data_IF_230015054205
#
_entry.id   IF_230015054205
#
_cell.length_a   1.000
_cell.length_b   1.000
_cell.length_c   1.000
_cell.angle_alpha   90.00
_cell.angle_beta   90.00
_cell.angle_gamma   90.00
#
_symmetry.space_group_name_H-M   'P 1'
#
loop_
_entity.id
_entity.type
_entity.pdbx_description
1 polymer ?
#
# COMPACT_ATOMS: atom_id res chain seq x y z
N UNK A 1 31.23 -17.84 26.30
CA UNK A 1 30.92 -17.74 25.19
C UNK A 1 29.02 -17.70 25.22
N UNK A 2 29.04 -16.07 25.01
CA UNK A 2 27.53 -15.84 24.83
C UNK A 2 26.70 -15.88 23.56
N UNK A 3 26.38 -16.33 23.06
CA UNK A 3 25.97 -16.03 21.57
C UNK A 3 24.77 -15.27 22.24
N UNK A 4 24.31 -13.89 22.12
CA UNK A 4 23.34 -13.22 22.17
C UNK A 4 22.81 -13.69 20.85
N UNK A 5 21.31 -14.18 20.89
CA UNK A 5 20.87 -14.77 19.33
C UNK A 5 20.07 -13.21 19.45
N UNK A 6 20.30 -12.32 18.24
CA UNK A 6 19.75 -11.33 17.88
C UNK A 6 18.44 -11.77 17.21
N UNK A 7 17.10 -11.51 18.03
CA UNK A 7 15.66 -11.54 17.58
C UNK A 7 15.91 -10.83 16.17
N UNK A 8 15.10 -11.54 15.23
CA UNK A 8 15.23 -11.51 13.97
C UNK A 8 14.13 -9.77 13.84
N UNK A 9 15.14 -8.80 13.19
CA UNK A 9 14.57 -7.76 13.05
C UNK A 9 12.80 -7.90 12.34
N UNK A 10 12.06 -6.74 12.81
CA UNK A 10 10.60 -7.46 12.26
C UNK A 10 10.64 -6.76 10.80
N UNK A 11 9.70 -7.24 9.87
CA UNK A 11 9.97 -7.26 8.65
C UNK A 11 9.32 -5.84 8.24
N UNK A 12 9.74 -4.84 7.40
CA UNK A 12 9.24 -3.73 6.74
C UNK A 12 8.68 -4.02 5.36
N UNK A 13 7.74 -3.13 4.84
CA UNK A 13 7.38 -3.51 3.13
C UNK A 13 7.16 -2.05 2.84
N UNK A 14 7.81 -2.22 1.80
CA UNK A 14 7.08 -0.82 0.78
C UNK A 14 6.90 -1.31 -0.85
N UNK A 15 6.25 -0.40 -1.40
CA UNK A 15 6.00 -0.56 -2.80
C UNK A 15 7.30 -0.13 -3.54
N UNK A 16 8.00 -1.11 -4.90
CA UNK A 16 9.27 -0.89 -5.18
C UNK A 16 8.58 -0.17 -6.76
N UNK A 17 9.62 1.04 -6.83
CA UNK A 17 9.01 1.54 -8.55
C UNK A 17 9.92 0.82 -9.45
N UNK A 18 11.44 0.71 -8.93
CA UNK A 18 11.93 -0.49 -9.67
C UNK A 18 11.45 -2.16 -10.47
N UNK A 19 10.69 -2.37 -9.33
CA UNK A 19 9.92 -3.82 -9.58
C UNK A 19 9.14 -3.28 -10.74
N UNK A 20 8.46 -2.27 -11.20
CA UNK A 20 7.40 -1.73 -12.26
C UNK A 20 8.14 -1.51 -13.43
N UNK A 21 9.72 -0.55 -13.28
CA UNK A 21 10.43 -0.31 -14.38
C UNK A 21 10.63 -1.76 -14.75
N UNK A 22 11.14 -2.38 -14.32
CA UNK A 22 11.80 -3.82 -14.99
C UNK A 22 11.07 -4.68 -15.59
N UNK A 23 9.66 -4.24 -15.41
CA UNK A 23 8.43 -4.97 -16.17
C UNK A 23 7.82 -4.27 -17.51
N UNK A 24 8.46 -3.16 -17.16
CA UNK A 24 7.59 -1.92 -18.40
C UNK A 24 6.23 -1.57 -18.18
N UNK A 25 6.24 -1.69 -16.63
CA UNK A 25 4.38 -1.29 -15.99
C UNK A 25 5.01 0.05 -15.45
N UNK A 26 4.19 0.73 -16.26
CA UNK A 26 3.67 2.31 -15.58
C UNK A 26 3.31 2.37 -14.32
N UNK A 27 4.23 2.61 -13.23
CA UNK A 27 3.63 2.42 -12.03
C UNK A 27 2.23 3.64 -11.70
N UNK A 28 2.72 5.22 -12.49
CA UNK A 28 1.32 6.04 -11.81
C UNK A 28 0.24 5.67 -13.02
N UNK A 29 0.08 4.79 -14.12
CA UNK A 29 -1.22 4.14 -14.60
C UNK A 29 -1.62 2.91 -13.54
N UNK A 30 -0.61 2.59 -12.78
CA UNK A 30 -1.17 1.51 -11.64
C UNK A 30 -1.64 2.12 -10.44
N UNK A 31 -1.12 2.83 -9.87
CA UNK A 31 -2.04 3.80 -9.08
C UNK A 31 -3.21 4.86 -9.65
N UNK A 32 -3.38 5.44 -10.27
CA UNK A 32 -5.06 6.23 -10.92
C UNK A 32 -5.92 5.62 -10.75
N UNK A 33 -5.90 4.13 -10.61
CA UNK A 33 -7.49 3.27 -10.21
C UNK A 33 -7.64 3.63 -8.76
N UNK A 34 -6.47 3.88 -8.07
CA UNK A 34 -6.44 3.77 -6.66
C UNK A 34 -7.22 5.15 -5.76
N UNK A 35 -6.91 6.45 -7.04
CA UNK A 35 -7.57 7.42 -6.61
C UNK A 35 -8.89 7.74 -6.49
N UNK A 36 -9.58 8.53 -5.57
CA UNK A 36 -10.98 8.66 -5.67
C UNK A 36 -11.67 9.66 -6.57
N UNK A 37 -12.87 9.30 -6.28
CA UNK A 37 -13.53 10.14 -7.55
C UNK A 37 -12.99 11.46 -8.12
N UNK A 38 -12.84 12.16 -6.57
CA UNK A 38 -12.76 13.92 -6.73
C UNK A 38 -10.97 13.69 -7.42
N UNK A 39 -10.25 13.15 -6.41
CA UNK A 39 -8.63 13.37 -7.09
C UNK A 39 -8.70 12.98 -8.82
N UNK A 40 -9.41 12.06 -9.13
CA UNK A 40 -9.27 11.34 -10.40
C UNK A 40 -9.90 12.43 -11.44
N UNK A 41 -10.90 12.78 -10.75
CA UNK A 41 -11.43 14.19 -11.58
C UNK A 41 -10.40 15.43 -11.52
N UNK A 42 -9.91 15.62 -10.63
CA UNK A 42 -8.54 16.84 -10.54
C UNK A 42 -7.45 16.58 -11.89
N UNK A 43 -7.27 15.28 -12.03
CA UNK A 43 -6.07 14.96 -12.64
C UNK A 43 -6.60 14.71 -13.99
N UNK A 44 -7.71 14.66 -14.77
CA UNK A 44 -8.32 14.34 -15.77
C UNK A 44 -8.62 15.58 -16.51
N UNK A 45 -8.93 16.36 -15.90
CA UNK A 45 -9.57 17.60 -16.01
C UNK A 45 -8.12 18.69 -16.63
N UNK A 46 -6.78 18.37 -16.32
CA UNK A 46 -6.01 19.35 -17.10
C UNK A 46 -5.87 18.54 -18.74
N UNK A 47 -5.36 19.49 -19.32
CA UNK A 47 -5.06 19.36 -20.39
C UNK A 47 -4.68 18.16 -21.18
N UNK A 48 -4.12 17.63 -20.65
CA UNK A 48 -2.82 16.32 -20.99
C UNK A 48 -3.54 15.17 -20.51
N UNK A 49 -5.56 15.40 -19.90
CA UNK A 49 -5.81 14.05 -19.49
C UNK A 49 -5.43 13.20 -18.55
N UNK A 50 -3.85 14.00 -17.56
CA UNK A 50 -3.44 13.05 -16.62
C UNK A 50 -2.33 12.10 -17.19
N UNK A 51 -2.12 12.21 -18.43
CA UNK A 51 -0.93 11.51 -19.61
C UNK A 51 0.33 12.30 -19.19
N UNK A 52 1.23 11.02 -18.63
CA UNK A 52 2.38 11.76 -18.21
C UNK A 52 2.56 11.97 -16.79
N UNK A 53 1.57 12.24 -15.76
CA UNK A 53 1.59 12.30 -14.39
C UNK A 53 2.56 11.23 -13.36
N UNK A 54 3.82 12.45 -13.21
CA UNK A 54 4.38 11.18 -12.53
C UNK A 54 3.92 10.50 -11.17
N UNK A 55 4.49 9.05 -10.80
CA UNK A 55 3.56 8.69 -10.26
C UNK A 55 3.51 9.04 -8.58
N UNK A 56 4.86 10.01 -8.32
CA UNK A 56 4.74 10.80 -7.43
C UNK A 56 3.97 11.58 -6.91
N UNK A 57 3.44 12.09 -7.93
CA UNK A 57 2.14 13.14 -7.45
C UNK A 57 0.96 12.16 -7.79
N UNK A 58 1.03 11.42 -7.95
CA UNK A 58 -0.22 10.58 -7.80
C UNK A 58 -0.54 9.91 -6.37
N UNK A 59 0.71 9.65 -5.89
CA UNK A 59 0.74 9.38 -4.66
C UNK A 59 0.48 9.99 -3.60
N UNK A 60 0.88 11.10 -3.91
CA UNK A 60 0.92 12.31 -2.49
C UNK A 60 -0.69 12.90 -2.49
N UNK A 61 -1.94 12.65 -3.87
CA UNK A 61 -3.04 13.25 -3.52
C UNK A 61 -3.37 11.81 -2.58
N UNK A 62 -2.99 10.72 -2.81
CA UNK A 62 -3.47 9.58 -2.21
C UNK A 62 -3.36 9.30 -1.04
N UNK A 63 -1.98 9.81 -0.76
CA UNK A 63 -1.66 10.06 0.95
C UNK A 63 -2.72 11.30 1.79
N UNK A 64 -2.31 11.98 1.25
CA UNK A 64 -2.88 13.95 1.62
C UNK A 64 -4.71 13.95 1.72
N UNK A 65 -5.25 13.08 0.92
CA UNK A 65 -6.60 13.15 0.86
C UNK A 65 -7.19 11.42 0.88
N UNK A 66 -6.82 10.83 -0.46
CA UNK A 66 -7.85 9.64 -0.61
C UNK A 66 -7.63 8.58 0.68
N UNK A 67 -6.67 8.93 1.15
CA UNK A 67 -6.60 7.40 2.14
C UNK A 67 -7.26 7.94 3.85
N UNK A 68 -7.65 9.24 3.58
CA UNK A 68 -8.66 9.98 5.18
C UNK A 68 -10.25 9.65 4.50
N UNK A 69 -10.76 9.35 3.28
CA UNK A 69 -11.42 8.95 2.71
C UNK A 69 -12.47 7.70 3.37
N UNK A 70 -13.76 7.95 3.62
CA UNK A 70 -14.52 6.96 4.28
C UNK A 70 -14.59 5.80 2.87
N UNK A 71 -14.41 4.44 2.72
CA UNK A 71 -14.57 3.67 1.86
C UNK A 71 -13.08 3.59 0.92
N UNK A 72 -12.42 4.29 1.70
CA UNK A 72 -10.99 4.22 1.15
C UNK A 72 -10.07 2.95 0.79
N UNK A 73 -10.53 1.93 1.96
CA UNK A 73 -10.92 0.62 2.59
C UNK A 73 -12.10 0.01 2.83
N UNK A 74 -12.50 -0.63 2.35
CA UNK A 74 -13.86 -1.54 2.55
C UNK A 74 -14.16 -3.32 2.97
N UNK A 75 -14.94 -3.29 3.41
CA UNK A 75 -15.25 -5.03 3.50
C UNK A 75 -14.93 -5.76 2.47
N UNK A 76 -14.94 -5.29 1.28
CA UNK A 76 -15.15 -5.87 0.01
C UNK A 76 -13.56 -5.36 -0.54
N UNK A 77 -12.61 -5.42 -0.22
CA UNK A 77 -11.47 -5.11 -0.61
C UNK A 77 -10.56 -5.90 -0.22
N UNK A 78 -9.66 -6.75 -1.05
CA UNK A 78 -8.92 -7.77 -1.23
C UNK A 78 -7.98 -7.24 0.03
N UNK A 79 -7.73 -8.21 0.76
CA UNK A 79 -6.30 -8.15 1.63
C UNK A 79 -4.78 -7.66 1.42
N UNK A 80 -4.86 -7.95 -0.12
CA UNK A 80 -3.46 -7.21 -0.57
C UNK A 80 -3.74 -6.15 -1.50
N UNK A 81 -4.83 -6.03 -1.87
CA UNK A 81 -5.04 -4.29 -2.14
C UNK A 81 -5.44 -3.85 -0.97
N UNK A 82 -5.89 -3.80 0.36
CA UNK A 82 -5.97 -2.50 1.58
C UNK A 82 -4.41 -2.53 2.04
N UNK A 83 -3.55 -3.80 2.10
CA UNK A 83 -2.09 -3.41 2.32
C UNK A 83 -1.50 -2.20 1.04
N UNK A 84 -1.86 -2.88 -0.34
CA UNK A 84 -1.22 -1.67 -0.85
C UNK A 84 -1.68 0.00 -0.74
N UNK A 85 -3.16 -0.18 -0.34
CA UNK A 85 -3.73 1.23 0.01
C UNK A 85 -2.80 1.69 1.08
N UNK A 86 -2.58 0.90 1.65
CA UNK A 86 -1.81 1.94 3.23
C UNK A 86 -0.79 1.87 3.17
N UNK A 87 0.27 1.29 2.05
CA UNK A 87 1.60 1.65 2.02
C UNK A 87 1.28 3.05 0.94
N UNK A 88 0.47 3.48 0.23
CA UNK A 88 0.61 4.66 -0.65
C UNK A 88 -0.23 5.82 0.13
N UNK A 89 -0.67 5.32 1.34
CA UNK A 89 -1.27 6.32 2.75
C UNK A 89 -0.28 7.01 3.30
N UNK A 90 1.08 5.83 3.42
CA UNK A 90 2.27 5.52 4.07
C UNK A 90 3.12 6.87 3.38
N UNK A 91 3.23 7.51 1.69
CA UNK A 91 3.76 7.83 0.95
C UNK A 91 5.03 7.04 0.96
N UNK A 92 4.42 5.67 0.80
CA UNK A 92 5.86 4.71 0.46
C UNK A 92 6.73 4.25 1.22
N UNK A 93 6.65 4.65 2.59
CA UNK A 93 8.00 4.68 3.72
C UNK A 93 7.69 3.34 3.95
N UNK A 94 9.01 2.90 4.39
CA UNK A 94 8.91 1.24 5.00
C UNK A 94 7.80 1.01 6.25
N UNK A 95 6.89 0.27 6.25
CA UNK A 95 5.71 -0.15 7.20
C UNK A 95 6.10 -1.13 7.87
N UNK A 96 6.06 -1.56 9.26
CA UNK A 96 6.48 -2.63 9.76
C UNK A 96 5.12 -3.88 9.87
N UNK A 97 5.56 -5.05 10.02
CA UNK A 97 4.33 -5.94 9.47
C UNK A 97 2.89 -5.88 10.23
N UNK A 98 3.04 -5.66 11.59
CA UNK A 98 2.10 -5.35 13.12
C UNK A 98 2.23 -3.96 12.72
N UNK A 99 2.17 -2.58 12.17
CA UNK A 99 1.49 -1.47 12.07
C UNK A 99 0.11 -1.84 10.48
N UNK A 100 0.84 -2.96 9.77
CA UNK A 100 -0.20 -3.43 9.01
C UNK A 100 -0.98 -3.90 9.39
N UNK A 101 -0.67 -5.00 9.78
CA UNK A 101 -2.12 -5.22 10.67
C UNK A 101 -2.76 -4.90 11.37
N UNK A 102 -2.42 -3.92 12.34
CA UNK A 102 -3.48 -2.99 13.23
C UNK A 102 -4.42 -2.10 12.31
N UNK A 103 -3.42 -1.28 11.15
CA UNK A 103 -4.33 -0.70 10.11
C UNK A 103 -5.81 -1.35 9.97
N UNK A 104 -5.18 -2.10 9.01
CA UNK A 104 -5.92 -3.43 8.49
C UNK A 104 -7.55 -3.84 9.49
N UNK A 105 -7.02 -4.06 11.04
CA UNK A 105 -8.05 -4.62 11.57
C UNK A 105 -8.81 -3.61 11.79
N UNK A 106 -8.30 -2.07 12.10
CA UNK A 106 -8.75 -0.99 12.62
C UNK A 106 -10.07 -0.30 11.41
N UNK A 107 -9.41 -1.05 9.91
CA UNK A 107 -10.22 -0.26 8.76
C UNK A 107 -11.50 -1.04 8.57
N UNK A 108 -11.37 -2.43 8.83
CA UNK A 108 -12.46 -3.76 8.99
C UNK A 108 -13.39 -3.11 10.20
N UNK A 109 -12.95 -2.67 11.30
CA UNK A 109 -13.47 -2.95 12.80
C UNK A 109 -15.05 -1.76 12.24
N UNK A 110 -14.28 -0.55 11.23
CA UNK A 110 -15.25 0.44 10.42
C UNK A 110 -16.70 -0.14 10.18
N UNK A 111 -16.56 -1.59 10.13
CA UNK A 111 -18.04 -2.19 8.85
C UNK A 111 -18.45 -3.54 9.32
N UNK A 112 -17.98 -3.22 10.80
CA UNK A 112 -18.69 -4.35 11.84
C UNK A 112 -18.27 -6.01 10.93
N UNK A 113 -16.63 -5.69 10.31
CA UNK A 113 -16.60 -6.78 9.66
C UNK A 113 -15.67 -7.57 10.30
N UNK A 114 -15.98 -8.33 11.07
CA UNK A 114 -15.60 -9.71 11.47
C UNK A 114 -14.37 -10.40 10.37
N UNK A 115 -13.71 -9.84 10.53
CA UNK A 115 -12.12 -10.25 9.40
C UNK A 115 -10.75 -9.83 10.52
N UNK A 116 -9.97 -11.03 10.64
CA UNK A 116 -9.07 -10.44 11.34
C UNK A 116 -7.79 -11.39 10.91
N UNK A 117 -6.58 -10.92 10.65
CA UNK A 117 -5.57 -11.51 10.27
C UNK A 117 -3.94 -11.88 10.95
N UNK A 118 -4.19 -13.55 10.92
CA UNK A 118 -2.76 -13.44 11.57
C UNK A 118 -1.62 -13.05 10.82
N UNK A 119 -0.42 -12.12 11.60
CA UNK A 119 0.80 -11.86 11.04
C UNK A 119 1.53 -12.94 10.30
N UNK A 120 1.28 -14.24 10.87
CA UNK A 120 2.15 -15.16 9.65
C UNK A 120 1.16 -15.47 8.56
N UNK A 121 0.04 -15.25 8.53
CA UNK A 121 -0.46 -15.39 7.78
C UNK A 121 -0.60 -13.87 5.99
N UNK A 122 -0.75 -13.15 7.22
CA UNK A 122 0.03 -11.41 6.32
C UNK A 122 1.30 -11.53 5.97
N UNK A 123 2.13 -11.86 6.50
CA UNK A 123 3.57 -12.13 5.53
C UNK A 123 3.88 -12.83 4.44
N UNK A 124 3.27 -14.19 4.50
CA UNK A 124 3.02 -15.19 3.25
C UNK A 124 2.19 -14.69 2.74
N UNK A 125 1.32 -13.84 2.68
CA UNK A 125 0.66 -13.28 1.42
C UNK A 125 1.74 -11.80 0.83
N UNK A 126 2.10 -10.96 1.64
CA UNK A 126 3.26 -10.24 0.75
C UNK A 126 4.42 -10.60 0.69
N UNK A 127 4.90 -11.83 1.24
CA UNK A 127 6.02 -12.58 0.07
C UNK A 127 6.00 -13.07 -0.93
N UNK A 128 4.42 -13.48 -1.06
CA UNK A 128 3.69 -13.67 -2.77
C UNK A 128 3.39 -12.63 -3.38
N UNK A 129 3.12 -11.20 -2.99
CA UNK A 129 2.71 -10.42 -3.57
C UNK A 129 3.30 -10.12 -4.70
N UNK A 130 4.09 -10.35 -5.78
CA UNK A 130 4.45 -9.86 -6.92
C UNK A 130 3.98 -9.36 -7.78
N UNK A 131 2.56 -9.53 -7.89
CA UNK A 131 1.99 -8.74 -8.90
C UNK A 131 1.47 -7.23 -8.14
N UNK A 132 2.30 -6.62 -6.80
CA UNK A 132 1.66 -5.10 -6.48
C UNK A 132 3.33 -4.39 -6.63
N UNK A 133 4.01 -5.52 -6.65
CA UNK A 133 5.74 -4.66 -6.49
C UNK A 133 5.75 -4.34 -4.95
N UNK A 134 5.36 -5.09 -4.23
CA UNK A 134 5.17 -4.75 -2.63
C UNK A 134 6.99 -5.75 -2.15
N UNK A 135 7.50 -5.31 -1.52
CA UNK A 135 8.59 -5.83 -1.19
C UNK A 135 9.21 -5.80 0.12
N UNK A 136 9.77 -6.97 1.29
CA UNK A 136 10.15 -6.56 2.45
C UNK A 136 11.15 -5.72 1.82
N UNK A 137 11.80 -4.49 2.90
CA UNK A 137 12.77 -4.12 3.46
C UNK A 137 13.57 -3.90 4.82
N UNK A 138 14.77 -4.07 4.95
CA UNK A 138 14.97 -3.71 6.43
C UNK A 138 15.04 -2.57 7.02
N UNK A 139 14.38 -2.70 8.29
CA UNK A 139 13.72 -1.16 8.85
C UNK A 139 15.12 -0.23 8.91
N UNK A 140 14.56 1.37 8.69
CA UNK A 140 15.19 2.32 8.36
C UNK A 140 15.82 2.63 9.54
#
# INVERSE_FOLDING_TARGET
MSSQGKSPAEPHFQISPQWFEERNISLSVFLLPRLCRECREGITARPDKGVGVPWEEVMERIAEHCSQEPGFITEQTPLLEGVFRLLLGARNQPVPLSSLKEALEEWWGHYDARREVSEATLLRVLQRSGAYGIRQVAPP
#
